data_IF_944450696637
#
_entry.id   IF_944450696637
#
_cell.length_a   1.000
_cell.length_b   1.000
_cell.length_c   1.000
_cell.angle_alpha   90.00
_cell.angle_beta   90.00
_cell.angle_gamma   90.00
#
_symmetry.space_group_name_H-M   'P 1'
#
loop_
_entity.id
_entity.type
_entity.pdbx_description
1 polymer ?
#
# COMPACT_ATOMS: atom_id res chain seq x y z
N UNK A 1 18.78 -29.66 3.82
CA UNK A 1 17.61 -29.07 4.80
C UNK A 1 16.03 -30.20 3.68
N UNK A 2 15.87 -30.85 5.00
CA UNK A 2 14.25 -31.34 4.22
C UNK A 2 12.85 -30.64 3.77
N UNK A 3 12.78 -30.14 3.80
CA UNK A 3 11.72 -29.37 3.37
C UNK A 3 10.18 -30.02 3.44
N UNK A 4 9.48 -29.84 4.54
CA UNK A 4 8.39 -30.57 5.16
C UNK A 4 7.33 -29.97 3.89
N UNK A 5 6.14 -31.13 3.59
CA UNK A 5 5.32 -30.36 2.70
C UNK A 5 4.25 -28.89 3.23
N UNK A 6 4.05 -29.16 4.80
CA UNK A 6 3.69 -28.27 5.29
C UNK A 6 4.76 -26.89 4.95
N UNK A 7 6.16 -26.98 5.46
CA UNK A 7 6.71 -25.88 5.28
C UNK A 7 6.83 -25.32 3.72
N UNK A 8 6.44 -25.61 2.47
CA UNK A 8 6.48 -25.28 1.50
C UNK A 8 5.07 -24.69 1.57
N UNK A 9 4.17 -24.66 1.84
CA UNK A 9 2.42 -24.30 1.84
C UNK A 9 2.80 -22.98 2.30
N UNK A 10 3.29 -22.97 3.92
CA UNK A 10 3.64 -21.63 4.32
C UNK A 10 4.38 -21.12 3.36
N UNK A 11 5.83 -21.23 2.95
CA UNK A 11 6.33 -20.40 2.33
C UNK A 11 5.67 -19.75 0.84
N UNK A 12 4.94 -20.91 0.22
CA UNK A 12 4.03 -20.22 -0.79
C UNK A 12 3.03 -18.75 -0.31
N UNK A 13 2.30 -19.56 1.19
CA UNK A 13 1.82 -18.63 1.32
C UNK A 13 2.47 -16.41 1.76
N UNK A 14 3.29 -16.59 2.35
CA UNK A 14 4.20 -15.78 2.37
C UNK A 14 4.43 -15.00 1.22
N UNK A 15 5.04 -15.66 0.19
CA UNK A 15 5.41 -15.46 -1.40
C UNK A 15 4.03 -14.33 -1.88
N UNK A 16 2.88 -15.69 -1.89
CA UNK A 16 1.83 -14.34 -2.22
C UNK A 16 1.38 -13.72 -1.67
N UNK A 17 1.67 -13.16 0.09
CA UNK A 17 1.15 -12.03 0.22
C UNK A 17 2.16 -11.09 0.39
N UNK A 18 3.33 -10.86 0.39
CA UNK A 18 4.40 -10.05 0.14
C UNK A 18 3.98 -9.91 -1.41
N UNK A 19 3.94 -10.71 -2.24
CA UNK A 19 3.50 -10.61 -3.77
C UNK A 19 2.30 -9.45 -3.76
N UNK A 20 1.08 -9.71 -3.19
CA UNK A 20 -0.46 -8.95 -3.03
C UNK A 20 0.36 -7.35 -2.65
N UNK A 21 0.94 -7.16 -1.95
CA UNK A 21 1.33 -6.23 -1.16
C UNK A 21 2.58 -4.88 -1.78
N UNK A 22 3.32 -6.12 -2.83
CA UNK A 22 4.56 -5.31 -3.53
C UNK A 22 4.12 -3.91 -4.02
N UNK A 23 3.05 -3.50 -4.36
CA UNK A 23 2.59 -2.27 -5.14
C UNK A 23 1.54 -1.84 -4.92
N UNK A 24 1.03 -0.74 -4.09
CA UNK A 24 -0.11 -0.07 -3.87
C UNK A 24 -1.40 0.00 -4.59
N UNK A 25 -0.70 -0.03 -6.21
CA UNK A 25 -2.18 -0.96 -7.20
C UNK A 25 -2.35 -2.33 -6.74
N UNK A 26 -2.20 -2.86 -6.55
CA UNK A 26 -1.77 -3.99 -6.03
C UNK A 26 -2.70 -4.85 -4.98
N UNK A 27 -1.96 -3.83 -3.77
CA UNK A 27 -2.45 -3.80 -2.38
C UNK A 27 -4.24 -3.05 -2.12
N UNK A 28 -4.58 -2.08 -3.02
CA UNK A 28 -6.22 -1.68 -3.66
C UNK A 28 -6.75 -2.67 -4.30
N UNK A 29 -6.35 -3.30 -5.38
CA UNK A 29 -7.00 -4.17 -6.24
C UNK A 29 -7.88 -5.52 -4.97
N UNK A 30 -6.69 -5.64 -4.30
CA UNK A 30 -6.73 -6.94 -3.03
C UNK A 30 -7.48 -6.67 -2.17
N UNK A 31 -7.78 -5.26 -2.24
CA UNK A 31 -8.79 -4.63 -0.87
C UNK A 31 -10.36 -4.46 -1.22
N UNK A 32 -10.20 -4.07 -2.88
CA UNK A 32 -11.58 -3.65 -3.62
C UNK A 32 -12.02 -5.43 -4.12
N UNK A 33 -11.39 -6.10 -4.22
CA UNK A 33 -11.58 -7.53 -4.54
C UNK A 33 -12.62 -8.07 -3.28
N UNK A 34 -11.87 -8.25 -1.58
CA UNK A 34 -12.24 -8.56 -0.38
C UNK A 34 -13.45 -7.37 0.17
N UNK A 35 -13.72 -6.90 -0.38
CA UNK A 35 -15.10 -5.79 -0.36
C UNK A 35 -16.10 -5.53 -1.18
N UNK A 36 -16.10 -6.88 -1.72
CA UNK A 36 -17.12 -7.39 -2.72
C UNK A 36 -17.45 -6.79 -4.05
N UNK A 37 -16.43 -6.35 -4.28
CA UNK A 37 -16.06 -5.97 -5.91
C UNK A 37 -15.05 -6.68 -6.64
N UNK A 38 -15.22 -7.99 -6.79
CA UNK A 38 -13.94 -8.89 -7.18
C UNK A 38 -14.27 -8.75 -8.92
N UNK A 39 -15.05 -8.38 -9.79
CA UNK A 39 -15.18 -8.10 -10.98
C UNK A 39 -14.47 -6.45 -11.57
N UNK A 40 -15.33 -5.78 -10.46
CA UNK A 40 -14.49 -4.43 -11.06
C UNK A 40 -12.84 -4.34 -10.53
N UNK A 41 -12.64 -5.14 -9.43
CA UNK A 41 -11.05 -5.12 -8.73
C UNK A 41 -9.86 -6.24 -9.87
N UNK A 42 -10.35 -6.64 -10.87
CA UNK A 42 -9.72 -7.35 -12.04
C UNK A 42 -9.67 -6.96 -13.27
N UNK A 43 -10.82 -6.14 -13.87
CA UNK A 43 -11.46 -5.67 -15.45
C UNK A 43 -11.26 -4.20 -14.84
N UNK A 44 -11.20 -3.51 -14.02
CA UNK A 44 -10.58 -1.99 -14.14
C UNK A 44 -9.73 -1.37 -13.84
N UNK A 45 -9.01 -0.84 -14.43
CA UNK A 45 -7.83 0.21 -14.08
C UNK A 45 -7.53 0.81 -12.90
N UNK A 46 -6.99 0.74 -11.89
CA UNK A 46 -6.72 1.63 -11.32
C UNK A 46 -5.83 2.51 -11.20
N UNK A 47 -6.50 4.16 -11.61
CA UNK A 47 -5.67 4.91 -11.62
C UNK A 47 -5.18 6.00 -10.84
N UNK A 48 -4.18 6.14 -11.02
CA UNK A 48 -3.49 6.96 -9.79
C UNK A 48 -4.12 8.26 -9.71
N UNK A 49 -4.93 9.04 -8.97
CA UNK A 49 -5.41 10.31 -9.18
C UNK A 49 -4.03 11.52 -8.88
N UNK A 50 -3.08 11.37 -9.99
CA UNK A 50 -2.35 12.12 -9.71
C UNK A 50 -2.49 13.50 -9.22
N UNK A 51 -3.59 13.98 -9.35
CA UNK A 51 -4.08 15.47 -8.92
C UNK A 51 -4.21 15.52 -7.44
N UNK A 52 -4.81 14.43 -7.14
CA UNK A 52 -5.17 14.45 -5.48
C UNK A 52 -3.72 14.08 -4.68
N UNK A 53 -3.00 13.57 -5.13
CA UNK A 53 -1.71 12.77 -4.88
C UNK A 53 -0.48 13.97 -5.12
N UNK A 54 -0.59 15.39 -5.28
CA UNK A 54 0.13 16.32 -5.31
C UNK A 54 -0.44 17.22 -4.04
N UNK A 55 -1.55 17.43 -4.18
CA UNK A 55 -2.40 18.28 -2.93
C UNK A 55 -1.72 17.49 -1.95
N UNK A 56 -2.25 16.44 -1.76
CA UNK A 56 -1.58 15.78 -0.43
C UNK A 56 -0.30 15.74 -0.03
N UNK A 57 0.73 15.73 -0.98
CA UNK A 57 1.80 15.73 -0.99
C UNK A 57 2.46 17.14 -0.38
N UNK A 58 1.95 18.24 -0.99
CA UNK A 58 1.79 19.62 -0.35
C UNK A 58 1.50 19.55 1.13
N UNK A 59 0.08 18.61 1.56
CA UNK A 59 -0.24 19.28 2.57
C UNK A 59 0.64 18.26 3.55
N UNK A 60 0.90 17.46 3.40
CA UNK A 60 2.20 16.11 4.35
C UNK A 60 3.53 17.08 3.99
N UNK A 61 3.66 17.82 2.95
CA UNK A 61 5.11 18.84 3.28
C UNK A 61 4.96 20.31 3.94
N UNK A 62 3.77 20.58 3.57
CA UNK A 62 3.32 21.82 5.04
C UNK A 62 3.47 21.41 6.41
N UNK A 63 2.45 20.29 7.03
CA UNK A 63 2.66 20.14 7.98
C UNK A 63 4.34 19.54 8.74
N UNK A 64 5.08 19.02 7.82
CA UNK A 64 6.57 18.64 8.18
C UNK A 64 7.06 20.01 8.55
N UNK A 65 6.96 20.88 7.81
CA UNK A 65 7.61 22.01 8.11
C UNK A 65 7.09 22.98 9.36
N UNK A 66 5.80 23.06 9.44
CA UNK A 66 5.20 23.42 10.75
C UNK A 66 6.02 22.88 11.94
N UNK A 67 6.04 21.52 12.04
CA UNK A 67 6.30 20.56 13.18
C UNK A 67 8.13 20.95 13.07
N UNK A 68 8.76 21.24 12.21
CA UNK A 68 9.98 21.77 12.44
C UNK A 68 10.48 23.15 12.86
N UNK A 69 9.33 24.03 12.62
CA UNK A 69 9.44 25.37 13.01
C UNK A 69 8.81 25.75 14.06
N UNK A 70 8.36 24.54 14.58
CA UNK A 70 7.75 24.38 16.19
C UNK A 70 8.77 23.81 17.15
N UNK A 71 9.48 22.85 16.71
CA UNK A 71 10.52 22.32 17.30
C UNK A 71 11.78 23.33 17.47
N UNK A 72 11.87 24.02 16.10
CA UNK A 72 13.06 25.24 16.26
C UNK A 72 12.95 25.91 17.21
N UNK A 73 11.46 26.53 17.93
CA UNK A 73 11.20 27.64 18.18
C UNK A 73 11.21 27.21 19.70
N UNK A 74 11.27 26.22 20.26
CA UNK A 74 11.40 25.53 21.22
C UNK A 74 12.56 25.23 22.19
N UNK A 75 13.74 25.60 21.57
CA UNK A 75 14.79 25.30 21.99
C UNK A 75 15.52 26.42 22.14
#
# INVERSE_FOLDING_TARGET
MRIKRGGVAVAILIAVLLGLHSTPKLALRTYVFFTGHPIAAVTTGIIDDEYHNQVDKEAFRENKREGLYLNKASG
#
